data_IF_716846555573
#
_entry.id   IF_716846555573
#
_cell.length_a   1.000
_cell.length_b   1.000
_cell.length_c   1.000
_cell.angle_alpha   90.00
_cell.angle_beta   90.00
_cell.angle_gamma   90.00
#
_symmetry.space_group_name_H-M   'P 1'
#
loop_
_entity.id
_entity.type
_entity.pdbx_description
1 polymer ?
#
# COMPACT_ATOMS: atom_id res chain seq x y z
N UNK A 1 44.80 -9.52 -91.40
CA UNK A 1 43.28 -9.60 -90.56
C UNK A 1 44.10 -10.84 -89.25
N UNK A 2 44.41 -10.35 -88.56
CA UNK A 2 44.63 -11.04 -86.96
C UNK A 2 43.39 -11.18 -86.28
N UNK A 3 43.61 -11.96 -85.16
CA UNK A 3 42.55 -11.75 -84.19
C UNK A 3 43.32 -11.56 -82.86
N UNK A 4 42.69 -10.75 -82.13
CA UNK A 4 43.27 -10.47 -80.95
C UNK A 4 42.60 -11.38 -80.11
N UNK A 5 43.55 -11.68 -79.37
CA UNK A 5 43.47 -12.55 -78.15
C UNK A 5 42.94 -11.80 -76.82
N UNK A 6 41.86 -12.96 -76.35
CA UNK A 6 41.22 -12.20 -75.06
C UNK A 6 41.83 -12.93 -73.77
N UNK A 7 42.43 -11.90 -73.21
CA UNK A 7 42.92 -12.27 -71.85
C UNK A 7 41.31 -12.83 -70.72
N UNK A 8 41.84 -14.04 -70.07
CA UNK A 8 40.72 -14.55 -69.31
C UNK A 8 40.53 -13.37 -67.94
N UNK A 9 39.31 -13.25 -67.94
CA UNK A 9 38.44 -12.55 -66.81
C UNK A 9 38.31 -13.15 -65.27
N UNK A 10 39.53 -14.17 -65.16
CA UNK A 10 39.17 -14.56 -63.94
C UNK A 10 40.49 -14.09 -62.89
N UNK A 11 41.43 -13.51 -63.32
CA UNK A 11 42.24 -13.38 -61.77
C UNK A 11 42.06 -12.25 -61.09
N UNK A 12 41.01 -11.29 -61.60
CA UNK A 12 40.34 -10.00 -60.98
C UNK A 12 39.21 -10.06 -60.01
N UNK A 13 38.51 -11.52 -60.29
CA UNK A 13 37.38 -11.59 -58.98
C UNK A 13 37.97 -12.11 -57.95
N UNK A 14 39.48 -12.85 -57.61
CA UNK A 14 39.74 -13.15 -56.35
C UNK A 14 40.52 -12.30 -55.44
N UNK A 15 40.94 -11.54 -56.13
CA UNK A 15 41.72 -9.90 -55.51
C UNK A 15 40.30 -9.34 -54.81
N UNK A 16 39.19 -9.08 -55.70
CA UNK A 16 38.58 -8.40 -54.46
C UNK A 16 37.68 -8.82 -53.80
N UNK A 17 37.11 -10.28 -53.72
CA UNK A 17 37.16 -10.78 -52.52
C UNK A 17 38.01 -11.04 -51.33
N UNK A 18 38.62 -11.24 -51.60
CA UNK A 18 39.66 -11.31 -50.06
C UNK A 18 40.00 -10.16 -49.65
N UNK A 19 39.80 -9.25 -50.17
CA UNK A 19 39.51 -7.27 -49.74
C UNK A 19 38.44 -7.39 -48.79
N UNK A 20 37.70 -7.66 -49.90
CA UNK A 20 35.92 -7.41 -48.70
C UNK A 20 35.88 -8.39 -47.78
N UNK A 21 36.65 -9.64 -47.84
CA UNK A 21 36.31 -10.04 -46.42
C UNK A 21 37.89 -9.93 -45.67
N UNK A 22 39.04 -9.07 -45.84
CA UNK A 22 39.89 -8.53 -44.38
C UNK A 22 38.73 -7.02 -44.11
N UNK A 23 38.01 -6.34 -44.61
CA UNK A 23 37.67 -5.25 -44.44
C UNK A 23 36.52 -5.71 -43.78
N UNK A 24 35.56 -6.66 -43.86
CA UNK A 24 34.79 -7.12 -42.78
C UNK A 24 34.64 -7.45 -41.53
N UNK A 25 36.24 -8.68 -41.95
CA UNK A 25 37.04 -8.48 -40.39
C UNK A 25 37.43 -7.80 -39.38
N UNK A 26 38.00 -6.88 -40.56
CA UNK A 26 38.44 -5.32 -39.43
C UNK A 26 37.21 -4.55 -38.93
N UNK A 27 35.67 -4.40 -39.63
CA UNK A 27 34.79 -4.26 -38.72
C UNK A 27 34.28 -4.85 -37.69
N UNK A 28 34.41 -5.89 -37.59
CA UNK A 28 33.80 -6.48 -36.91
C UNK A 28 34.80 -6.62 -35.57
N UNK A 29 36.26 -6.79 -35.55
CA UNK A 29 36.65 -6.39 -34.45
C UNK A 29 36.79 -5.16 -34.10
N UNK A 30 36.41 -4.19 -34.38
CA UNK A 30 36.14 -2.66 -33.62
C UNK A 30 34.39 -2.44 -32.88
N UNK A 31 34.06 -3.57 -33.05
CA UNK A 31 32.88 -3.89 -32.05
C UNK A 31 33.21 -4.97 -30.76
N UNK A 32 34.07 -4.71 -30.34
CA UNK A 32 34.04 -4.76 -28.30
C UNK A 32 33.07 -4.27 -28.80
N UNK A 33 32.23 -5.01 -27.70
CA UNK A 33 30.83 -4.26 -26.66
C UNK A 33 31.85 -3.41 -25.41
N UNK A 34 31.36 -2.54 -25.36
CA UNK A 34 32.26 -1.58 -24.49
C UNK A 34 31.47 -1.94 -23.47
N UNK A 35 31.92 -2.98 -22.31
CA UNK A 35 32.00 -3.50 -20.89
C UNK A 35 31.78 -2.21 -20.70
N UNK A 36 31.01 -1.09 -20.39
CA UNK A 36 30.94 0.29 -19.54
C UNK A 36 31.28 -0.69 -18.35
N UNK A 37 32.34 -0.75 -17.37
CA UNK A 37 32.82 -0.88 -16.26
C UNK A 37 31.60 -0.11 -15.32
N UNK A 38 30.71 -1.32 -14.53
CA UNK A 38 29.70 -1.05 -13.85
C UNK A 38 30.63 0.36 -12.78
N UNK A 39 29.36 1.56 -12.94
CA UNK A 39 30.36 2.41 -12.12
C UNK A 39 30.62 2.03 -10.70
N UNK A 40 31.58 2.07 -10.11
CA UNK A 40 32.45 1.34 -8.59
C UNK A 40 30.86 2.30 -7.76
N UNK A 41 30.24 1.67 -6.77
CA UNK A 41 29.21 2.34 -6.10
C UNK A 41 30.26 3.80 -5.25
N UNK A 42 29.17 5.09 -5.76
CA UNK A 42 30.01 6.20 -4.69
C UNK A 42 29.76 5.52 -3.37
N UNK A 43 31.18 6.05 -2.76
CA UNK A 43 31.19 5.83 -1.45
C UNK A 43 30.00 6.81 -0.94
N UNK A 44 29.62 6.34 0.40
CA UNK A 44 28.34 7.07 1.12
C UNK A 44 29.15 8.03 1.66
N UNK A 45 28.27 9.31 1.67
CA UNK A 45 29.03 10.87 2.41
C UNK A 45 28.97 10.15 3.73
N UNK A 46 29.65 10.91 4.30
CA UNK A 46 29.81 10.51 5.95
C UNK A 46 28.85 10.87 6.93
N UNK A 47 28.20 10.12 7.37
CA UNK A 47 26.83 10.74 8.01
C UNK A 47 27.28 11.95 8.74
N UNK A 48 26.45 12.94 8.35
CA UNK A 48 25.84 14.41 9.52
C UNK A 48 25.84 13.61 10.91
N UNK A 49 25.44 14.42 11.98
CA UNK A 49 24.55 14.00 13.21
C UNK A 49 23.66 13.25 12.94
N UNK A 50 23.76 11.78 13.22
CA UNK A 50 22.51 10.95 13.43
C UNK A 50 22.00 10.92 14.59
N UNK A 51 20.66 11.47 14.54
CA UNK A 51 19.73 11.77 15.60
C UNK A 51 19.17 10.24 15.89
N UNK A 52 18.74 9.56 16.92
CA UNK A 52 18.22 8.79 17.42
C UNK A 52 16.66 9.30 17.73
N UNK A 53 15.47 8.74 17.28
CA UNK A 53 14.26 8.89 18.31
C UNK A 53 14.08 8.40 19.30
N UNK A 54 13.48 9.11 19.90
CA UNK A 54 12.70 8.31 21.39
C UNK A 54 12.15 7.34 21.13
N UNK A 55 11.46 6.11 21.90
CA UNK A 55 10.61 5.38 22.29
C UNK A 55 9.37 5.98 21.54
N UNK A 56 8.56 4.93 20.46
CA UNK A 56 7.18 5.61 19.82
C UNK A 56 6.51 5.83 20.46
N UNK A 57 5.65 7.10 20.66
CA UNK A 57 4.19 7.82 21.01
C UNK A 57 3.27 6.77 20.54
N UNK A 58 2.36 6.58 21.07
CA UNK A 58 1.20 6.10 20.76
C UNK A 58 0.51 7.28 20.15
N UNK A 59 0.68 8.45 19.83
CA UNK A 59 0.28 9.76 19.21
C UNK A 59 0.95 10.13 18.33
N UNK A 60 2.22 9.04 17.58
CA UNK A 60 2.77 9.64 16.38
C UNK A 60 1.59 8.81 15.35
N UNK A 61 1.95 9.15 14.01
CA UNK A 61 1.45 9.23 13.16
C UNK A 61 2.17 9.04 12.07
N UNK A 62 2.27 8.35 11.36
CA UNK A 62 2.66 8.27 9.81
C UNK A 62 2.03 8.71 8.76
N UNK A 63 2.33 9.63 7.80
CA UNK A 63 1.78 9.93 7.02
C UNK A 63 2.36 9.84 5.28
N UNK A 64 1.76 8.40 4.64
CA UNK A 64 2.05 8.03 3.59
C UNK A 64 1.75 9.40 2.50
N UNK A 65 2.67 9.82 1.70
CA UNK A 65 2.89 10.63 0.65
C UNK A 65 3.25 10.11 -0.52
N UNK A 66 2.34 9.88 -1.42
CA UNK A 66 2.60 9.59 -2.82
C UNK A 66 3.46 10.46 -3.59
N UNK A 67 3.13 11.58 -3.48
CA UNK A 67 3.96 12.98 -4.07
C UNK A 67 2.98 12.43 -5.77
N UNK A 68 2.05 12.63 -6.03
CA UNK A 68 1.27 12.62 -6.70
C UNK A 68 1.94 13.05 -8.16
N UNK A 69 2.07 14.37 -8.36
CA UNK A 69 3.29 14.93 -9.32
C UNK A 69 4.21 14.71 -9.67
N UNK A 70 5.13 13.80 -9.03
CA UNK A 70 6.32 13.22 -8.67
C UNK A 70 6.42 11.99 -8.24
N UNK A 71 5.64 11.05 -8.74
CA UNK A 71 5.55 9.64 -8.28
C UNK A 71 6.76 8.68 -7.90
N UNK A 72 8.25 9.54 -8.54
CA UNK A 72 9.10 8.82 -7.85
C UNK A 72 9.92 9.12 -6.33
N UNK A 73 9.27 10.03 -5.62
CA UNK A 73 9.60 10.88 -4.66
C UNK A 73 8.54 9.95 -3.45
N UNK A 74 7.85 9.01 -3.59
CA UNK A 74 6.99 8.64 -2.47
C UNK A 74 7.85 8.34 -1.03
N UNK A 75 6.73 9.03 0.09
CA UNK A 75 7.30 9.55 1.21
C UNK A 75 6.90 8.82 2.64
N UNK A 76 6.72 8.55 3.44
CA UNK A 76 6.19 8.02 4.77
C UNK A 76 7.12 9.15 5.43
N UNK A 77 6.04 10.28 6.04
CA UNK A 77 6.50 11.03 7.19
C UNK A 77 5.71 10.96 8.45
N UNK A 78 6.69 11.33 9.59
CA UNK A 78 6.41 10.32 10.89
C UNK A 78 6.06 12.16 11.60
N UNK A 79 5.11 12.01 11.92
CA UNK A 79 4.78 13.18 12.82
C UNK A 79 3.97 13.35 14.09
N UNK A 80 4.41 13.93 14.99
CA UNK A 80 4.22 13.69 16.56
C UNK A 80 2.82 14.59 16.24
N UNK A 81 2.13 13.98 16.83
CA UNK A 81 0.32 14.74 16.78
C UNK A 81 0.22 15.30 18.24
N UNK A 82 0.81 15.29 19.32
CA UNK A 82 0.97 15.97 20.44
C UNK A 82 1.58 17.48 20.33
N UNK A 83 2.37 17.30 19.55
CA UNK A 83 2.95 19.00 19.56
C UNK A 83 2.95 19.25 18.08
N UNK A 84 3.06 18.54 16.78
CA UNK A 84 2.94 18.83 15.43
C UNK A 84 4.05 18.70 15.02
N UNK A 85 4.97 18.18 15.81
CA UNK A 85 6.39 18.39 15.14
C UNK A 85 6.94 17.38 13.96
N UNK A 86 7.50 17.56 13.00
CA UNK A 86 8.02 16.61 11.86
C UNK A 86 9.20 16.03 12.68
N UNK A 87 8.72 14.65 12.83
CA UNK A 87 10.29 13.73 13.65
C UNK A 87 11.07 13.11 12.08
N UNK A 88 10.90 13.01 10.92
CA UNK A 88 11.55 12.32 10.11
C UNK A 88 10.86 11.53 9.32
N UNK A 89 11.29 11.16 8.31
CA UNK A 89 10.77 10.67 6.61
C UNK A 89 11.47 9.09 6.78
N UNK A 90 10.79 8.59 5.90
CA UNK A 90 11.23 7.26 4.89
C UNK A 90 11.09 8.22 3.39
N UNK A 91 11.73 7.09 2.68
CA UNK A 91 11.91 7.29 0.77
C UNK A 91 10.98 5.70 0.65
N UNK A 92 9.81 5.90 0.04
CA UNK A 92 9.36 4.70 -0.27
C UNK A 92 9.27 4.65 -1.67
N UNK A 93 10.27 5.03 -2.42
CA UNK A 93 10.14 4.27 -4.10
C UNK A 93 9.40 5.09 -4.82
N UNK A 94 8.74 4.31 -6.37
CA UNK A 94 7.86 5.10 -6.53
C UNK A 94 6.31 4.49 -6.46
N UNK A 95 5.76 5.37 -6.83
CA UNK A 95 3.95 5.06 -6.82
C UNK A 95 3.69 5.00 -5.70
N UNK A 96 2.58 3.73 -5.43
CA UNK A 96 1.75 4.08 -3.92
C UNK A 96 2.18 2.99 -3.01
N UNK A 97 2.73 2.92 -2.61
CA UNK A 97 3.24 2.37 -0.96
C UNK A 97 2.85 2.55 0.22
N UNK A 98 2.56 1.83 1.02
CA UNK A 98 2.02 2.00 2.63
C UNK A 98 2.91 1.27 3.25
N UNK A 99 3.88 1.65 4.40
CA UNK A 99 4.69 1.21 5.32
C UNK A 99 3.67 0.28 6.08
N UNK A 100 4.61 -0.54 7.15
CA UNK A 100 3.72 -1.58 7.76
C UNK A 100 4.40 -1.61 8.64
N UNK A 101 4.10 -1.39 9.75
CA UNK A 101 4.62 -1.36 11.30
C UNK A 101 4.81 -2.37 11.58
N UNK A 102 6.32 -3.60 12.08
CA UNK A 102 6.27 -4.10 13.08
C UNK A 102 5.37 -4.59 14.13
N UNK A 103 5.34 -5.82 14.34
CA UNK A 103 4.41 -5.98 15.65
C UNK A 103 5.21 -5.63 16.73
N UNK A 104 6.43 -5.98 16.40
CA UNK A 104 7.57 -5.96 18.24
C UNK A 104 7.99 -3.85 17.83
N UNK A 105 7.79 -3.15 17.41
CA UNK A 105 8.10 -2.03 16.84
C UNK A 105 9.45 -1.84 16.94
N UNK A 106 10.64 -2.78 16.46
CA UNK A 106 11.56 -3.07 16.06
C UNK A 106 11.81 -2.82 14.65
N UNK A 107 11.12 -2.82 13.50
CA UNK A 107 11.32 -2.72 11.83
C UNK A 107 10.21 -1.86 11.43
N UNK A 108 10.22 -1.51 10.47
CA UNK A 108 9.23 -1.06 9.40
C UNK A 108 9.61 -1.42 8.27
N UNK A 109 8.36 -2.19 7.71
CA UNK A 109 8.70 -2.98 6.23
C UNK A 109 8.15 -1.73 5.09
N UNK A 110 8.54 -1.72 4.07
CA UNK A 110 8.29 -0.83 3.41
C UNK A 110 8.39 -1.59 2.16
N UNK A 111 7.57 -2.31 1.20
CA UNK A 111 6.93 -2.71 -0.25
C UNK A 111 7.35 -2.16 -1.57
N UNK A 112 8.41 -2.14 -1.90
CA UNK A 112 8.42 -0.91 -3.08
C UNK A 112 8.61 -0.82 -4.38
N UNK A 113 8.86 -0.02 -5.35
CA UNK A 113 8.82 -0.31 -6.96
C UNK A 113 9.91 1.15 -7.29
N UNK A 114 10.82 0.16 -8.06
CA UNK A 114 11.79 0.98 -8.61
C UNK A 114 12.19 0.73 -10.02
N UNK A 115 12.30 1.67 -10.50
CA UNK A 115 12.53 1.59 -11.82
C UNK A 115 14.17 2.33 -12.29
N UNK A 116 14.89 1.80 -13.40
CA UNK A 116 16.17 1.86 -13.57
C UNK A 116 16.54 3.48 -14.03
N UNK A 117 15.50 4.02 -14.41
CA UNK A 117 15.26 5.55 -15.22
C UNK A 117 14.74 6.27 -14.53
N UNK A 118 14.15 6.29 -13.26
CA UNK A 118 13.04 7.46 -12.59
C UNK A 118 11.91 6.40 -12.97
N UNK A 119 11.22 6.65 -13.83
CA UNK A 119 9.27 6.37 -14.04
C UNK A 119 9.53 5.15 -15.20
N UNK A 120 10.79 4.86 -16.01
CA UNK A 120 10.96 3.54 -16.67
C UNK A 120 11.97 2.63 -17.23
N UNK A 121 12.36 1.70 -17.64
CA UNK A 121 13.52 1.18 -17.93
C UNK A 121 13.06 -0.61 -16.88
N UNK A 122 14.05 -1.08 -16.10
CA UNK A 122 13.53 -2.08 -15.58
C UNK A 122 13.65 -1.62 -14.30
N UNK A 123 12.13 -2.46 -14.06
CA UNK A 123 11.49 -2.49 -12.92
C UNK A 123 12.02 -3.84 -11.66
N UNK A 124 12.00 -3.18 -10.68
CA UNK A 124 12.32 -3.99 -9.08
C UNK A 124 11.47 -3.68 -8.05
N UNK A 125 11.11 -5.00 -7.43
CA UNK A 125 10.39 -4.74 -6.65
C UNK A 125 11.45 -4.80 -5.37
N UNK A 126 11.14 -4.85 -4.64
CA UNK A 126 11.77 -5.04 -3.27
C UNK A 126 10.67 -4.66 -1.50
N UNK A 127 11.41 -5.22 -0.46
CA UNK A 127 10.53 -4.73 1.05
C UNK A 127 11.68 -4.50 1.93
N UNK A 128 11.76 -3.22 1.34
CA UNK A 128 12.66 -2.59 2.35
C UNK A 128 12.32 -2.13 3.58
N UNK A 129 13.53 -3.07 4.31
CA UNK A 129 13.43 -2.85 5.96
C UNK A 129 14.33 -1.46 6.68
N UNK A 130 13.17 -0.91 7.84
CA UNK A 130 13.99 0.01 8.36
C UNK A 130 14.07 0.31 9.84
N UNK A 131 14.88 0.94 10.19
CA UNK A 131 15.17 1.02 12.04
C UNK A 131 13.94 2.27 12.23
N UNK A 132 13.36 1.76 12.76
CA UNK A 132 12.23 2.63 13.46
C UNK A 132 13.28 4.13 13.93
N UNK A 133 13.97 3.40 15.01
CA UNK A 133 14.40 4.72 15.50
C UNK A 133 15.38 5.50 14.62
N UNK A 134 16.12 5.02 14.00
CA UNK A 134 17.45 5.93 12.88
C UNK A 134 16.71 6.45 11.74
N UNK A 135 15.45 5.71 11.03
CA UNK A 135 14.68 6.42 10.34
C UNK A 135 16.02 5.60 8.91
N UNK A 136 16.57 5.02 9.54
CA UNK A 136 17.91 3.92 8.31
C UNK A 136 17.60 2.78 7.92
N UNK A 137 17.60 2.77 6.58
CA UNK A 137 17.45 1.24 5.66
C UNK A 137 18.66 0.47 6.37
N UNK A 138 17.99 -1.06 6.93
CA UNK A 138 19.05 -1.80 7.30
C UNK A 138 18.96 -2.97 6.75
N UNK A 139 18.14 -3.24 5.08
CA UNK A 139 18.33 -4.35 4.72
C UNK A 139 17.07 -4.01 3.50
N UNK A 140 17.11 -5.25 2.68
CA UNK A 140 15.83 -5.16 1.60
C UNK A 140 16.16 -6.84 1.23
N UNK A 141 15.09 -6.72 0.93
CA UNK A 141 14.45 -8.21 0.41
C UNK A 141 13.61 -8.28 -1.02
N UNK A 142 14.30 -8.76 -2.24
CA UNK A 142 14.05 -8.67 -3.69
C UNK A 142 12.97 -9.59 -3.12
N UNK A 143 12.12 -8.95 -4.00
CA UNK A 143 10.26 -9.54 -4.70
C UNK A 143 10.10 -9.46 -5.93
N UNK A 144 9.21 -10.27 -6.22
CA UNK A 144 8.61 -10.64 -8.11
C UNK A 144 7.80 -8.78 -8.52
N UNK A 145 8.60 -8.64 -9.36
CA UNK A 145 8.22 -7.02 -9.87
C UNK A 145 6.95 -7.46 -10.77
N UNK A 146 5.78 -7.60 -9.24
CA UNK A 146 3.86 -7.90 -9.44
C UNK A 146 3.45 -6.98 -8.99
N UNK A 147 4.14 -6.59 -7.59
CA UNK A 147 3.20 -5.73 -6.70
C UNK A 147 2.18 -4.61 -7.05
N UNK A 148 0.49 -4.53 -6.63
CA UNK A 148 0.49 -3.45 -6.86
C UNK A 148 0.91 -2.16 -6.08
N UNK A 149 1.07 -1.14 -7.16
CA UNK A 149 1.53 0.16 -7.44
C UNK A 149 1.06 1.18 -7.69
N UNK A 150 -0.69 1.41 -8.05
CA UNK A 150 -1.18 2.24 -8.57
C UNK A 150 -2.27 2.28 -8.26
N UNK A 151 -2.18 2.32 -6.87
CA UNK A 151 -3.69 2.68 -6.06
C UNK A 151 -3.36 2.70 -4.74
N UNK A 152 -3.80 4.06 -3.76
CA UNK A 152 -4.02 3.74 -2.23
C UNK A 152 -4.28 3.31 -1.32
N UNK A 153 -4.35 2.20 -1.32
CA UNK A 153 -5.20 0.93 -0.35
C UNK A 153 -4.08 0.67 0.85
N UNK A 154 -4.77 0.38 1.80
CA UNK A 154 -4.42 0.02 3.22
C UNK A 154 -3.99 -1.35 3.57
N UNK A 155 -5.09 -2.53 2.88
CA UNK A 155 -5.05 -4.02 2.47
C UNK A 155 -3.98 -4.36 0.94
N UNK A 156 -3.17 -3.19 0.52
CA UNK A 156 -1.85 -3.66 -0.10
C UNK A 156 -1.01 -4.41 -0.10
N UNK A 157 -1.01 -4.52 1.85
CA UNK A 157 0.23 -5.26 2.43
C UNK A 157 0.23 -5.20 4.25
N UNK A 158 0.55 -6.27 4.22
CA UNK A 158 -0.57 -6.66 5.70
C UNK A 158 0.61 -7.72 6.53
N UNK A 159 1.27 -7.53 7.63
CA UNK A 159 1.25 -8.15 8.56
C UNK A 159 0.17 -9.48 8.46
N UNK A 160 0.56 -10.85 9.08
CA UNK A 160 -0.36 -11.93 9.82
C UNK A 160 -0.43 -11.75 11.58
N UNK A 161 -1.03 -12.08 11.93
CA UNK A 161 -1.53 -11.63 13.66
C UNK A 161 -0.47 -11.59 14.72
N UNK A 162 0.86 -12.71 13.73
CA UNK A 162 2.00 -12.88 15.02
C UNK A 162 2.75 -11.84 14.51
N UNK A 163 2.98 -11.29 13.32
CA UNK A 163 3.99 -10.30 12.47
C UNK A 163 5.00 -11.54 11.91
N UNK A 164 4.56 -12.12 11.68
CA UNK A 164 5.79 -13.20 11.26
C UNK A 164 5.88 -13.27 9.38
N UNK A 165 4.63 -13.39 8.93
CA UNK A 165 4.42 -12.82 7.52
C UNK A 165 4.16 -11.22 6.87
N UNK A 166 4.71 -11.33 5.70
CA UNK A 166 4.32 -10.04 5.21
C UNK A 166 3.88 -10.34 3.91
N UNK A 167 2.57 -9.87 3.77
CA UNK A 167 1.49 -10.14 2.41
C UNK A 167 1.77 -9.16 2.08
N UNK A 168 1.86 -9.07 0.87
CA UNK A 168 2.20 -7.70 -0.38
C UNK A 168 0.87 -8.24 -1.67
N UNK A 169 0.07 -7.86 -2.08
CA UNK A 169 -0.59 -7.35 -2.97
C UNK A 169 -0.39 -7.65 -4.45
N UNK A 170 -0.42 -8.26 -5.56
CA UNK A 170 0.41 -8.31 -6.68
C UNK A 170 -0.62 -8.19 -7.60
N UNK A 171 -1.06 -7.08 -8.40
CA UNK A 171 -2.13 -7.06 -9.48
C UNK A 171 -1.81 -7.96 -11.34
N UNK A 172 -0.39 -7.50 -11.39
CA UNK A 172 0.06 -7.83 -12.62
C UNK A 172 0.81 -9.32 -12.48
N UNK A 173 0.87 -10.42 -14.02
CA UNK A 173 -0.13 -10.40 -14.68
C UNK A 173 -1.34 -10.62 -13.93
N UNK A 174 -1.96 -11.44 -13.12
CA UNK A 174 -3.04 -11.70 -12.56
C UNK A 174 -2.49 -11.48 -11.24
N UNK A 175 -3.81 -11.30 -10.29
CA UNK A 175 -3.87 -11.56 -8.77
C UNK A 175 -3.38 -12.25 -8.06
N UNK A 176 -2.83 -12.14 -7.27
CA UNK A 176 -1.95 -12.76 -6.16
C UNK A 176 -1.18 -11.95 -4.80
N UNK A 177 -0.37 -12.74 -3.93
CA UNK A 177 0.13 -12.35 -2.90
C UNK A 177 1.47 -12.87 -2.69
N UNK A 178 2.13 -12.39 -2.64
CA UNK A 178 3.76 -12.34 -2.58
C UNK A 178 3.80 -12.77 -0.73
N UNK A 179 4.00 -13.84 -0.12
CA UNK A 179 4.81 -13.93 1.21
C UNK A 179 6.08 -13.81 1.42
N UNK A 180 6.66 -13.00 2.05
CA UNK A 180 7.48 -12.72 2.92
C UNK A 180 7.85 -13.26 4.29
N UNK A 181 8.65 -14.16 4.65
CA UNK A 181 9.00 -14.33 5.90
C UNK A 181 10.00 -12.86 6.91
N UNK A 182 9.14 -11.94 7.45
CA UNK A 182 9.85 -11.01 8.04
C UNK A 182 10.81 -11.40 9.16
N UNK A 183 10.53 -12.51 9.72
CA UNK A 183 11.34 -12.96 10.63
C UNK A 183 13.21 -13.35 9.89
N UNK A 184 13.25 -14.05 9.51
CA UNK A 184 13.98 -14.86 8.36
C UNK A 184 14.95 -13.60 7.08
N UNK A 185 13.84 -12.94 7.17
CA UNK A 185 14.13 -11.86 6.14
C UNK A 185 14.31 -12.56 4.74
N UNK A 186 13.22 -13.27 4.44
CA UNK A 186 13.50 -13.58 3.07
C UNK A 186 12.31 -14.07 1.89
N UNK A 187 12.03 -13.91 1.00
CA UNK A 187 10.99 -14.40 -0.23
C UNK A 187 10.33 -16.09 0.39
N UNK A 188 9.49 -16.32 0.72
CA UNK A 188 9.02 -17.71 0.68
C UNK A 188 7.85 -18.04 -0.69
N UNK A 189 7.29 -16.91 -1.15
CA UNK A 189 6.37 -17.67 -2.69
C UNK A 189 5.60 -16.77 -2.79
N UNK A 190 5.06 -17.30 -3.91
CA UNK A 190 3.20 -16.18 -4.51
C UNK A 190 2.19 -17.02 -4.48
N UNK A 191 1.31 -16.53 -3.50
CA UNK A 191 -0.45 -17.29 -3.84
C UNK A 191 -0.78 -16.77 -4.61
N UNK A 192 -1.58 -17.87 -5.42
CA UNK A 192 -2.44 -17.36 -6.57
C UNK A 192 -3.98 -16.86 -6.12
N UNK A 193 -4.62 -15.64 -6.50
CA UNK A 193 -5.91 -15.35 -6.03
C UNK A 193 -6.54 -14.47 -7.10
N UNK A 194 -6.44 -15.67 -8.11
CA UNK A 194 -7.18 -14.75 -9.24
C UNK A 194 -8.84 -14.64 -9.09
N UNK A 195 -8.89 -13.53 -9.44
CA UNK A 195 -10.23 -12.49 -9.36
C UNK A 195 -10.72 -12.24 -8.10
N UNK A 196 -9.73 -12.47 -7.04
CA UNK A 196 -9.72 -11.53 -5.68
C UNK A 196 -8.54 -10.57 -5.33
N UNK A 197 -9.10 -9.82 -4.71
CA UNK A 197 -7.43 -8.47 -4.70
C UNK A 197 -7.57 -8.61 -2.59
N UNK A 198 -6.56 -7.54 -2.30
CA UNK A 198 -6.46 -7.21 -1.19
C UNK A 198 -6.12 -8.50 0.21
N UNK A 199 -5.18 -8.02 0.76
CA UNK A 199 -4.90 -8.85 2.03
C UNK A 199 -5.77 -8.34 3.03
N UNK A 200 -6.65 -9.26 4.00
CA UNK A 200 -7.38 -9.32 5.29
C UNK A 200 -6.96 -10.31 6.44
N UNK A 201 -5.73 -10.01 7.40
CA UNK A 201 -5.25 -10.93 8.20
C UNK A 201 -6.32 -11.75 8.96
N UNK A 202 -6.43 -12.83 9.50
CA UNK A 202 -7.41 -13.51 10.20
C UNK A 202 -7.24 -14.31 11.21
N UNK A 203 -5.47 -14.48 11.20
CA UNK A 203 -4.88 -14.94 12.50
C UNK A 203 -3.38 -15.34 12.33
N UNK A 204 -2.50 -16.29 12.61
CA UNK A 204 -1.24 -16.09 12.61
C UNK A 204 -0.92 -17.04 11.08
N UNK A 205 -1.42 -17.47 10.84
CA UNK A 205 -1.45 -18.64 9.55
C UNK A 205 -2.59 -18.50 8.68
N UNK A 206 -3.53 -17.12 8.53
CA UNK A 206 -4.64 -17.01 7.55
C UNK A 206 -5.16 -15.84 7.40
N UNK A 207 -5.23 -15.84 6.12
CA UNK A 207 -6.20 -14.10 5.80
C UNK A 207 -7.07 -14.36 4.71
N UNK A 208 -8.06 -13.35 4.63
CA UNK A 208 -9.12 -13.34 3.36
C UNK A 208 -8.72 -12.11 2.55
N UNK A 209 -8.65 -12.70 0.89
CA UNK A 209 -9.05 -11.84 0.14
C UNK A 209 -10.30 -11.36 -0.83
N UNK A 210 -11.00 -10.02 -1.45
CA UNK A 210 -12.24 -9.47 -1.38
C UNK A 210 -12.53 -10.03 -3.28
N UNK A 211 -13.16 -11.07 -3.58
CA UNK A 211 -13.52 -11.26 -4.68
C UNK A 211 -14.66 -10.36 -5.47
N UNK A 212 -14.59 -10.05 -6.85
CA UNK A 212 -14.71 -9.35 -7.94
C UNK A 212 -16.42 -9.93 -7.68
N UNK A 213 -16.82 -11.50 -7.38
CA UNK A 213 -18.06 -11.57 -7.17
C UNK A 213 -19.16 -11.57 -5.70
N UNK A 214 -18.39 -10.76 -5.32
CA UNK A 214 -18.09 -10.04 -3.97
C UNK A 214 -18.38 -11.51 -2.54
N UNK A 215 -18.06 -12.73 -3.08
CA UNK A 215 -17.67 -13.77 -2.59
C UNK A 215 -15.76 -13.19 -1.52
N UNK A 216 -15.46 -13.62 -0.52
CA UNK A 216 -14.10 -13.54 0.04
C UNK A 216 -13.44 -14.79 -0.30
N UNK A 217 -11.84 -14.94 -0.55
CA UNK A 217 -11.04 -16.34 -0.75
C UNK A 217 -10.76 -16.15 0.83
N UNK A 218 -10.58 -17.07 1.07
CA UNK A 218 -10.35 -17.74 2.93
C UNK A 218 -8.79 -18.45 2.77
N UNK A 219 -7.87 -17.99 2.92
CA UNK A 219 -6.39 -18.75 2.71
C UNK A 219 -5.89 -18.97 4.28
N UNK A 220 -5.52 -20.07 4.09
CA UNK A 220 -4.67 -20.67 5.46
C UNK A 220 -3.30 -20.98 4.65
N UNK A 221 -2.28 -20.71 5.54
CA UNK A 221 -1.05 -21.21 5.78
C UNK A 221 -0.34 -22.08 6.41
N UNK A 222 0.99 -22.94 5.97
CA UNK A 222 1.46 -23.98 7.03
C UNK A 222 2.55 -22.85 7.58
N UNK A 223 3.25 -23.41 8.48
CA UNK A 223 4.56 -22.62 9.26
C UNK A 223 5.82 -22.09 8.04
N UNK A 224 5.85 -22.86 7.32
CA UNK A 224 6.05 -22.00 6.44
C UNK A 224 5.91 -20.62 5.55
N UNK A 225 5.01 -20.49 5.24
CA UNK A 225 4.06 -19.36 5.08
C UNK A 225 4.07 -19.62 3.67
N UNK A 226 3.64 -20.84 3.18
CA UNK A 226 3.13 -21.95 1.73
C UNK A 226 1.64 -22.09 1.88
N UNK A 227 0.52 -21.56 1.02
CA UNK A 227 -0.73 -21.80 1.03
C UNK A 227 -1.32 -23.51 1.33
N UNK A 228 -1.59 -23.61 2.27
CA UNK A 228 -2.83 -25.18 2.80
C UNK A 228 -3.80 -25.42 1.77
N UNK A 229 -4.39 -24.12 2.00
CA UNK A 229 -5.85 -24.31 1.53
C UNK A 229 -6.19 -22.67 1.20
N UNK A 230 -7.26 -22.88 0.32
CA UNK A 230 -7.80 -21.79 -0.20
C UNK A 230 -9.38 -21.86 -0.83
N UNK A 231 -9.93 -21.28 -0.02
CA UNK A 231 -11.87 -21.81 -0.31
C UNK A 231 -12.80 -20.86 -0.79
N UNK A 232 -13.52 -20.40 -1.36
CA UNK A 232 -14.54 -19.61 -1.49
C UNK A 232 -15.43 -19.35 -0.33
N UNK A 233 -15.74 -18.89 0.38
CA UNK A 233 -17.36 -18.32 0.98
C UNK A 233 -18.36 -18.07 -0.46
N UNK A 234 -19.33 -17.98 0.34
CA UNK A 234 -21.03 -18.05 -0.01
C UNK A 234 -20.76 -16.66 -0.37
N UNK A 235 -21.34 -16.06 -1.38
CA UNK A 235 -21.42 -14.20 -1.83
C UNK A 235 -21.81 -13.27 -0.42
N UNK A 236 -20.97 -12.67 0.00
CA UNK A 236 -21.02 -11.96 1.30
C UNK A 236 -21.63 -10.55 1.06
N UNK A 237 -20.79 -10.13 0.02
CA UNK A 237 -21.68 -8.37 -0.91
C UNK A 237 -22.51 -8.88 -2.01
N UNK A 238 -23.13 -7.59 -2.14
CA UNK A 238 -23.53 -7.26 -3.44
C UNK A 238 -22.96 -6.43 -4.29
N UNK A 239 -21.69 -6.90 -5.25
CA UNK A 239 -20.76 -6.27 -5.70
C UNK A 239 -21.03 -5.56 -7.17
N UNK A 240 -22.82 -5.69 -7.40
CA UNK A 240 -23.62 -4.94 -8.59
C UNK A 240 -24.42 -3.68 -8.09
N UNK A 241 -25.19 -4.06 -7.01
CA UNK A 241 -26.08 -2.80 -6.89
C UNK A 241 -25.52 -1.82 -5.53
N UNK A 242 -24.54 -2.93 -4.28
CA UNK A 242 -24.45 -2.12 -3.78
C UNK A 242 -23.05 -2.63 -3.19
N UNK A 243 -21.88 -2.09 -3.71
CA UNK A 243 -20.91 -2.66 -3.84
C UNK A 243 -20.14 -2.24 -2.11
N UNK A 244 -19.54 -3.23 -1.75
CA UNK A 244 -18.61 -2.65 -0.09
C UNK A 244 -16.93 -2.14 -0.75
N UNK A 245 -16.57 -1.13 -0.06
CA UNK A 245 -15.22 -0.12 -0.39
C UNK A 245 -14.65 -1.78 0.40
N UNK A 246 -13.36 -1.52 -0.51
CA UNK A 246 -11.90 -2.58 -0.05
C UNK A 246 -11.36 -1.75 0.80
N UNK A 247 -12.06 -1.43 1.78
CA UNK A 247 -11.37 -0.27 2.97
C UNK A 247 -11.74 -0.67 4.22
N UNK A 248 -11.86 -1.84 4.22
CA UNK A 248 -12.17 -2.52 5.69
C UNK A 248 -11.54 -1.83 6.99
N UNK A 249 -11.91 -2.01 8.00
CA UNK A 249 -10.71 -1.89 9.80
C UNK A 249 -11.71 -3.39 10.59
N UNK A 250 -9.97 -3.69 11.39
CA UNK A 250 -10.43 -4.76 11.93
C UNK A 250 -10.68 -4.53 13.37
N UNK A 251 -11.45 -4.56 14.16
CA UNK A 251 -11.20 -4.49 15.84
C UNK A 251 -11.88 -6.01 16.41
N UNK A 252 -10.46 -6.11 17.07
CA UNK A 252 -10.66 -7.80 17.68
C UNK A 252 -10.86 -8.97 16.69
N UNK A 253 -11.84 -9.61 16.52
CA UNK A 253 -11.85 -10.65 15.66
C UNK A 253 -13.28 -10.66 14.49
N UNK A 254 -13.22 -8.74 14.27
CA UNK A 254 -13.89 -8.54 13.37
C UNK A 254 -13.43 -7.68 12.25
N UNK A 255 -13.61 -8.24 10.80
CA UNK A 255 -13.62 -6.86 10.07
C UNK A 255 -14.69 -5.96 9.49
N UNK A 256 -14.72 -4.74 9.69
CA UNK A 256 -15.79 -4.16 9.18
C UNK A 256 -15.40 -3.31 7.83
N UNK A 257 -16.49 -3.52 6.93
CA UNK A 257 -16.46 -3.28 5.38
C UNK A 257 -17.95 -2.24 5.77
N UNK A 258 -17.65 -1.31 4.88
CA UNK A 258 -18.99 -0.34 4.70
C UNK A 258 -19.19 -0.45 2.63
N UNK A 259 -20.38 -0.61 2.56
CA UNK A 259 -20.73 -0.52 1.01
C UNK A 259 -21.16 0.97 0.91
N UNK A 260 -21.24 1.33 -0.39
CA UNK A 260 -21.41 2.19 -1.09
C UNK A 260 -23.02 3.62 -0.74
N UNK A 261 -23.77 2.64 -0.33
CA UNK A 261 -25.12 2.90 -0.04
C UNK A 261 -24.86 3.09 1.93
N UNK A 262 -24.17 2.86 2.76
CA UNK A 262 -23.32 3.57 4.02
C UNK A 262 -24.44 1.98 4.91
N UNK A 263 -24.18 0.80 4.42
CA UNK A 263 -24.57 -0.46 5.00
C UNK A 263 -23.43 -1.41 5.29
N UNK A 264 -23.04 -1.50 6.98
CA UNK A 264 -21.83 -1.95 7.52
C UNK A 264 -21.97 -3.90 7.56
N UNK A 265 -20.39 -4.08 7.40
CA UNK A 265 -20.87 -5.92 6.94
C UNK A 265 -19.78 -6.00 7.97
N UNK A 266 -19.99 -6.84 9.33
CA UNK A 266 -19.08 -6.86 9.46
C UNK A 266 -19.05 -8.86 9.25
N UNK A 267 -17.56 -8.85 9.47
CA UNK A 267 -17.18 -10.38 8.90
C UNK A 267 -16.25 -10.73 10.04
N UNK A 268 -16.88 -11.90 10.91
CA UNK A 268 -16.37 -12.25 11.86
C UNK A 268 -15.75 -13.66 11.61
N UNK A 269 -14.55 -13.38 12.12
CA UNK A 269 -13.19 -14.41 12.47
C UNK A 269 -13.30 -15.39 13.61
N UNK A 270 -13.85 -16.78 12.79
CA UNK A 270 -14.20 -17.68 13.94
C UNK A 270 -13.67 -18.74 13.61
N UNK A 271 -13.62 -20.28 15.13
CA UNK A 271 -12.70 -21.08 14.62
C UNK A 271 -13.53 -21.91 13.76
N UNK A 272 -14.89 -21.47 12.93
CA UNK A 272 -15.34 -21.79 12.08
C UNK A 272 -15.12 -21.74 10.42
N UNK A 273 -13.97 -20.48 10.62
CA UNK A 273 -14.02 -19.80 9.51
C UNK A 273 -14.32 -18.30 9.49
N UNK A 274 -14.82 -18.03 8.13
CA UNK A 274 -15.12 -16.49 8.34
C UNK A 274 -16.95 -16.44 8.23
N UNK A 275 -17.21 -16.07 9.02
CA UNK A 275 -18.84 -15.60 9.27
C UNK A 275 -19.37 -14.08 9.03
N UNK A 276 -20.29 -13.69 7.99
CA UNK A 276 -21.13 -12.84 8.15
C UNK A 276 -21.97 -12.55 9.23
N UNK A 277 -21.48 -11.33 10.18
CA UNK A 277 -22.37 -10.64 11.31
C UNK A 277 -23.50 -9.80 10.85
N UNK A 278 -24.35 -9.52 11.91
CA UNK A 278 -25.26 -8.55 11.49
C UNK A 278 -24.93 -6.96 10.91
N UNK A 279 -25.53 -7.00 9.68
CA UNK A 279 -25.18 -6.06 8.79
C UNK A 279 -26.38 -5.12 9.56
N UNK A 280 -26.02 -3.80 9.32
CA UNK A 280 -26.51 -2.72 9.93
C UNK A 280 -26.44 -1.40 8.95
N UNK A 281 -27.10 -0.59 9.14
CA UNK A 281 -26.86 0.90 8.29
C UNK A 281 -26.21 1.79 9.16
N UNK A 282 -25.13 2.53 8.81
CA UNK A 282 -24.29 3.82 8.84
C UNK A 282 -25.53 5.06 9.26
N UNK A 283 -26.24 5.44 8.05
CA UNK A 283 -27.00 6.00 7.74
C UNK A 283 -28.71 5.59 8.24
N UNK A 284 -29.53 6.67 8.79
CA UNK A 284 -31.16 6.35 9.19
C UNK A 284 -31.59 7.02 7.84
N UNK A 285 -33.04 6.71 7.49
CA UNK A 285 -33.40 7.36 6.63
C UNK A 285 -33.87 8.71 6.04
N UNK A 286 -33.65 9.66 7.86
CA UNK A 286 -33.19 11.23 7.20
C UNK A 286 -31.94 11.77 6.25
N UNK A 287 -31.08 10.89 6.86
CA UNK A 287 -29.78 11.01 6.77
C UNK A 287 -29.52 10.73 5.01
N UNK A 288 -30.67 9.60 4.62
CA UNK A 288 -30.52 8.80 3.30
C UNK A 288 -31.28 9.91 2.52
N UNK A 289 -32.70 10.61 3.05
CA UNK A 289 -32.88 11.75 2.09
C UNK A 289 -32.03 13.13 1.66
N UNK A 290 -31.43 13.20 2.89
CA UNK A 290 -30.06 14.36 2.65
C UNK A 290 -29.01 13.92 1.68
N UNK A 291 -28.92 12.26 1.32
CA UNK A 291 -28.26 12.23 0.46
C UNK A 291 -26.57 11.80 1.18
N UNK A 292 -26.38 11.48 2.34
CA UNK A 292 -25.35 11.33 3.64
C UNK A 292 -24.93 9.86 3.10
N UNK A 293 -23.49 9.10 2.83
CA UNK A 293 -22.95 8.43 2.82
C UNK A 293 -21.67 8.55 3.11
N UNK A 294 -20.80 7.50 3.34
CA UNK A 294 -19.61 7.20 3.55
C UNK A 294 -18.22 7.64 2.50
N UNK A 295 -17.15 7.95 2.56
CA UNK A 295 -16.62 8.59 1.77
C UNK A 295 -14.74 8.13 1.75
N UNK A 296 -13.76 8.53 1.54
CA UNK A 296 -12.87 8.80 1.14
C UNK A 296 -11.79 7.95 0.84
N UNK A 297 -10.58 8.27 0.95
CA UNK A 297 -9.59 6.99 0.40
C UNK A 297 -9.26 6.12 1.83
N UNK A 298 -9.29 6.81 3.03
CA UNK A 298 -9.34 5.61 4.05
C UNK A 298 -10.42 6.16 4.91
N UNK A 299 -11.32 5.56 4.63
CA UNK A 299 -13.00 6.47 5.27
C UNK A 299 -13.27 5.61 6.34
N UNK A 300 -12.79 4.61 6.90
CA UNK A 300 -13.08 4.18 8.30
C UNK A 300 -11.69 4.07 9.48
N UNK A 301 -12.05 4.30 10.66
CA UNK A 301 -11.36 4.03 11.65
C UNK A 301 -12.10 3.27 13.15
N UNK A 302 -11.14 2.58 13.52
CA UNK A 302 -11.70 2.26 14.52
C UNK A 302 -10.70 1.88 15.99
N UNK A 303 -11.64 2.11 17.57
CA UNK A 303 -10.89 2.33 18.86
C UNK A 303 -11.40 1.30 19.50
N UNK A 304 -10.69 0.56 20.21
CA UNK A 304 -10.62 -0.89 20.71
C UNK A 304 -11.56 -0.66 21.95
N UNK A 305 -10.53 0.30 22.82
CA UNK A 305 -10.91 0.71 24.22
C UNK A 305 -12.17 1.30 24.47
N UNK A 306 -12.71 1.70 23.19
CA UNK A 306 -13.97 2.67 23.60
C UNK A 306 -15.41 1.75 22.41
N UNK A 307 -15.00 0.92 21.88
CA UNK A 307 -15.56 0.34 21.15
C UNK A 307 -16.50 1.01 19.98
N UNK A 308 -15.51 1.66 19.57
CA UNK A 308 -16.22 2.49 18.25
C UNK A 308 -15.62 2.62 16.69
N UNK A 309 -16.81 3.09 16.08
CA UNK A 309 -16.37 3.22 14.29
C UNK A 309 -16.16 4.62 14.39
N UNK A 310 -15.27 4.80 13.37
CA UNK A 310 -15.41 6.23 12.87
C UNK A 310 -15.44 6.21 10.90
N UNK A 311 -16.39 7.08 10.86
CA UNK A 311 -16.53 6.93 9.14
C UNK A 311 -16.46 8.58 9.32
N UNK A 312 -15.70 8.46 7.71
CA UNK A 312 -15.74 10.27 7.04
C UNK A 312 -17.34 9.35 6.49
N UNK A 313 -18.17 11.03 6.35
CA UNK A 313 -19.29 11.09 5.51
C UNK A 313 -19.76 12.24 4.83
N UNK A 314 -20.24 12.36 3.55
CA UNK A 314 -20.49 13.40 2.98
C UNK A 314 -21.75 13.41 2.02
N UNK A 315 -22.22 14.56 1.32
CA UNK A 315 -23.24 14.01 0.74
C UNK A 315 -23.59 13.80 -0.64
N UNK A 316 -23.64 12.45 -1.34
CA UNK A 316 -23.30 12.25 -2.64
C UNK A 316 -23.97 11.51 -3.58
N UNK A 317 -24.25 11.25 -4.80
CA UNK A 317 -24.79 10.10 -5.19
C UNK A 317 -23.96 9.34 -5.39
N UNK A 318 -24.41 7.78 -6.03
CA UNK A 318 -24.11 6.64 -6.78
C UNK A 318 -22.50 6.82 -6.93
N UNK A 319 -21.81 6.05 -6.74
CA UNK A 319 -20.33 6.47 -6.88
C UNK A 319 -19.13 7.76 -6.75
N UNK A 320 -19.58 8.44 -5.41
CA UNK A 320 -18.84 8.73 -5.05
C UNK A 320 -18.11 8.63 -3.17
N UNK A 321 -18.36 7.41 -3.00
CA UNK A 321 -17.16 6.09 -2.40
C UNK A 321 -15.55 6.65 -1.82
N UNK A 322 -15.77 7.45 -3.12
CA UNK A 322 -13.82 8.13 -2.69
C UNK A 322 -13.70 9.96 -2.51
N UNK A 323 -14.94 10.79 -2.51
CA UNK A 323 -15.00 11.91 -2.11
C UNK A 323 -14.74 12.00 -0.90
N UNK A 324 -14.18 13.42 -0.73
CA UNK A 324 -13.88 13.74 0.46
C UNK A 324 -15.54 14.02 1.39
N UNK A 325 -14.88 13.86 2.81
CA UNK A 325 -16.18 14.57 3.73
C UNK A 325 -16.13 15.41 4.62
N UNK A 326 -16.92 15.96 4.97
CA UNK A 326 -16.97 17.58 5.86
C UNK A 326 -17.39 16.70 7.31
N UNK A 327 -17.42 16.04 7.51
CA UNK A 327 -18.16 14.98 8.79
C UNK A 327 -17.32 13.73 8.94
N UNK A 328 -16.91 13.68 10.47
CA UNK A 328 -16.37 12.37 10.70
C UNK A 328 -17.78 11.49 11.79
N UNK A 329 -18.90 10.87 11.45
CA UNK A 329 -19.90 10.33 12.19
C UNK A 329 -18.63 9.06 13.39
N UNK A 330 -19.60 8.99 14.77
CA UNK A 330 -18.57 8.13 14.97
C UNK A 330 -19.71 7.26 16.03
N UNK A 331 -19.71 5.62 15.56
CA UNK A 331 -20.47 4.49 15.86
C UNK A 331 -20.46 4.00 17.43
N UNK A 332 -21.23 3.52 18.04
CA UNK A 332 -21.16 2.82 18.96
C UNK A 332 -21.53 1.18 18.19
N UNK A 333 -20.58 0.06 18.37
CA UNK A 333 -20.33 -0.63 17.74
C UNK A 333 -21.09 -1.94 18.56
N UNK A 334 -21.21 -1.58 19.77
CA UNK A 334 -22.24 -2.78 20.33
C UNK A 334 -23.58 -2.22 20.37
N UNK A 335 -24.04 -1.27 20.32
CA UNK A 335 -25.44 -0.45 20.16
C UNK A 335 -25.67 -0.51 18.66
N UNK A 336 -24.93 -0.33 17.96
CA UNK A 336 -25.14 0.01 16.51
C UNK A 336 -26.29 1.23 16.14
N UNK A 337 -25.08 1.80 17.04
CA UNK A 337 -25.93 3.33 16.96
C UNK A 337 -24.42 4.65 16.56
N UNK A 338 -24.99 5.25 15.72
CA UNK A 338 -24.59 6.79 16.04
C UNK A 338 -24.38 7.44 16.99
N UNK A 339 -23.51 7.68 17.90
CA UNK A 339 -23.34 8.23 19.04
C UNK A 339 -22.81 10.13 19.01
N UNK A 340 -22.19 10.13 17.72
CA UNK A 340 -21.72 11.88 17.11
C UNK A 340 -21.39 11.53 15.94
N UNK A 341 -21.36 13.30 15.59
CA UNK A 341 -21.12 14.11 14.12
C UNK A 341 -20.53 14.95 14.99
N UNK A 342 -19.09 14.64 14.19
CA UNK A 342 -17.63 15.43 14.20
C UNK A 342 -18.08 16.61 12.76
N UNK A 343 -17.70 17.55 13.23
CA UNK A 343 -17.82 18.67 11.82
C UNK A 343 -16.38 18.58 11.81
N UNK A 344 -15.54 18.85 10.52
CA UNK A 344 -14.07 18.64 10.00
C UNK A 344 -13.78 20.20 10.07
N UNK A 345 -12.54 20.43 10.27
CA UNK A 345 -12.08 21.90 10.66
C UNK A 345 -12.18 21.84 9.00
N UNK A 346 -11.76 20.86 8.05
CA UNK A 346 -11.29 20.76 6.51
C UNK A 346 -11.77 19.53 6.06
N UNK A 347 -11.86 19.52 4.05
CA UNK A 347 -12.60 18.24 4.00
C UNK A 347 -11.67 16.93 4.70
N UNK A 348 -11.96 15.88 4.49
CA UNK A 348 -11.35 14.66 5.19
C UNK A 348 -11.37 13.67 3.76
N UNK A 349 -10.21 13.30 3.84
CA UNK A 349 -10.26 11.96 2.64
C UNK A 349 -9.94 10.58 3.44
N UNK A 350 -8.98 10.51 4.21
CA UNK A 350 -8.54 9.84 5.40
C UNK A 350 -8.79 10.16 6.71
N UNK A 351 -8.77 9.30 7.77
CA UNK A 351 -9.21 9.24 9.01
C UNK A 351 -8.20 8.10 9.93
N UNK A 352 -7.54 7.77 10.92
CA UNK A 352 -7.00 7.05 11.52
C UNK A 352 -7.09 7.68 12.95
N UNK A 353 -7.07 6.76 13.63
CA UNK A 353 -7.50 6.83 15.70
C UNK A 353 -6.04 6.21 16.22
N UNK A 354 -5.68 6.88 16.87
CA UNK A 354 -4.59 6.30 18.16
C UNK A 354 -5.31 4.88 18.70
N UNK A 355 -4.12 4.47 19.43
CA UNK A 355 -4.92 3.05 20.11
C UNK A 355 -5.06 3.31 21.54
N UNK A 356 -4.23 4.43 22.18
CA UNK A 356 -4.35 4.82 23.87
C UNK A 356 -5.72 4.83 24.59
N UNK A 357 -5.60 5.06 25.54
CA UNK A 357 -7.08 5.11 26.43
C UNK A 357 -7.14 6.83 25.86
N UNK A 358 -6.11 7.63 25.69
CA UNK A 358 -6.92 9.37 25.25
C UNK A 358 -6.67 9.09 23.84
N UNK A 359 -7.07 8.59 22.79
CA UNK A 359 -6.98 8.48 21.53
C UNK A 359 -7.50 9.94 20.58
N UNK A 360 -6.52 10.12 19.74
CA UNK A 360 -6.08 11.00 18.93
C UNK A 360 -6.79 10.53 17.15
N UNK A 361 -7.95 11.40 17.32
CA UNK A 361 -8.68 11.03 16.02
C UNK A 361 -7.05 12.23 14.74
N UNK A 362 -7.18 11.52 13.78
CA UNK A 362 -6.17 12.09 12.72
C UNK A 362 -6.80 11.93 11.27
N UNK A 363 -6.73 13.34 10.62
CA UNK A 363 -7.63 13.42 9.02
C UNK A 363 -6.75 14.40 8.48
N UNK A 364 -6.19 13.68 7.21
CA UNK A 364 -5.80 14.24 5.99
C UNK A 364 -6.76 14.42 4.61
N UNK A 365 -6.38 15.50 3.31
CA UNK A 365 -6.98 14.94 2.31
C UNK A 365 -5.94 15.27 1.20
N UNK A 366 -6.03 14.32 0.06
CA UNK A 366 -5.02 14.52 -0.51
C UNK A 366 -4.64 15.65 -1.52
N UNK A 367 -5.43 16.73 -1.41
CA UNK A 367 -5.65 18.03 -1.71
C UNK A 367 -4.65 19.05 -1.22
N UNK A 368 -4.66 18.39 0.28
CA UNK A 368 -4.68 19.65 1.15
C UNK A 368 -2.85 19.12 1.80
N UNK A 369 -1.99 20.18 2.44
CA UNK A 369 -0.69 19.99 2.93
C UNK A 369 -0.87 19.53 4.47
N UNK A 370 -1.94 19.43 4.82
CA UNK A 370 -2.58 19.33 6.45
C UNK A 370 -3.18 18.51 6.82
N UNK A 371 -2.50 17.97 8.35
CA UNK A 371 -3.17 17.14 9.05
C UNK A 371 -4.16 18.35 10.01
N UNK A 372 -5.08 17.51 10.25
CA UNK A 372 -6.25 17.92 11.27
C UNK A 372 -5.96 17.10 11.88
N UNK A 373 -5.87 17.79 13.73
CA UNK A 373 -5.72 16.47 15.25
C UNK A 373 -7.03 16.72 15.79
N UNK A 374 -8.02 15.87 16.11
CA UNK A 374 -9.01 16.33 17.02
C UNK A 374 -8.42 14.80 18.52
N UNK A 375 -9.21 15.11 19.31
CA UNK A 375 -9.63 14.30 20.66
C UNK A 375 -10.88 13.30 20.49
N UNK A 376 -10.31 11.92 19.86
CA UNK A 376 -11.14 11.34 19.52
C UNK A 376 -12.34 11.23 20.23
N UNK A 377 -12.42 11.40 21.71
CA UNK A 377 -13.42 10.86 22.24
C UNK A 377 -14.64 11.97 22.40
N UNK A 378 -14.18 13.60 22.16
CA UNK A 378 -14.85 14.60 22.46
C UNK A 378 -15.14 14.95 21.16
N UNK A 379 -14.31 14.78 20.14
CA UNK A 379 -14.48 15.39 18.58
C UNK A 379 -13.70 16.80 18.60
N UNK A 380 -13.48 17.35 19.38
CA UNK A 380 -12.77 18.79 19.88
C UNK A 380 -11.68 18.36 18.74
N UNK A 381 -11.48 19.88 18.04
CA UNK A 381 -10.40 20.03 17.26
C UNK A 381 -9.21 20.57 18.39
N UNK A 382 -8.00 19.83 18.26
CA UNK A 382 -6.37 20.17 19.01
C UNK A 382 -6.03 20.91 18.02
N UNK A 383 -5.34 20.68 16.94
CA UNK A 383 -4.74 21.40 16.09
C UNK A 383 -4.70 21.01 14.53
N UNK A 384 -3.95 21.93 13.65
CA UNK A 384 -3.68 22.06 12.43
C UNK A 384 -1.91 21.95 12.16
N UNK A 385 -1.33 20.36 11.31
CA UNK A 385 0.34 20.79 11.15
C UNK A 385 0.10 20.88 10.08
N UNK A 386 0.45 21.70 8.88
CA UNK A 386 0.83 22.01 8.00
C UNK A 386 1.98 21.25 7.14
N UNK A 387 2.30 21.41 6.05
CA UNK A 387 3.54 20.74 5.49
C UNK A 387 3.64 19.13 5.89
N UNK A 388 2.60 18.60 6.10
CA UNK A 388 2.89 16.93 6.25
C UNK A 388 2.44 16.14 5.10
N UNK A 389 2.79 16.75 3.57
CA UNK A 389 3.36 15.63 2.80
C UNK A 389 2.76 16.70 1.33
N UNK A 390 3.17 16.57 0.05
CA UNK A 390 2.46 17.46 -1.51
C UNK A 390 1.00 16.64 -1.27
N UNK A 391 0.89 15.36 -1.74
CA UNK A 391 -0.31 14.77 -1.80
C UNK A 391 -0.26 14.02 -0.46
N UNK A 392 -0.49 13.99 0.72
CA UNK A 392 -0.65 13.02 1.53
C UNK A 392 -2.47 12.37 1.63
N UNK A 393 -1.92 10.82 1.35
CA UNK A 393 -2.96 9.69 1.37
C UNK A 393 -3.67 9.30 2.28
N UNK A 394 -2.86 8.50 2.92
CA UNK A 394 -3.31 6.85 4.12
C UNK A 394 -2.10 7.56 4.80
N UNK A 395 -2.58 6.69 6.56
CA UNK A 395 -2.12 7.64 7.66
C UNK A 395 -1.93 6.38 8.19
N UNK A 396 -0.93 5.48 8.98
CA UNK A 396 -0.43 4.40 9.79
C UNK A 396 -0.04 4.98 11.53
N UNK A 397 -0.56 4.21 12.21
CA UNK A 397 -0.42 4.52 13.68
C UNK A 397 0.24 3.49 14.96
N UNK A 398 1.33 3.82 15.41
CA UNK A 398 2.02 2.81 16.03
C UNK A 398 1.02 1.59 16.71
#
# INVERSE_FOLDING_TARGET
MKPIASTPVWIFRWALTALSAAAAAMLLALQSPAHGATPAPLAADPAGTVVTLPAASPHWVWVNDFVFPHMTDGQARLIDGDSGRFLGMLSTGFGFTRIVLGKEGNVIFSPETYFSRGTRGIRTDVVSLYDPAKLAAVGEIVIPPKRASNMPMMADSELTDDGRFLLIYNFTPAQSVTVVDAHSRTLVGEIETAGCALEFPTGPRSFFSICADGSLLNVHLDDTGHATTRERTARVFDAQNDPATEKGVRLGNTWYFVSYSGVLHPIEITQKGLILGKRWSLINPADQAEKWRPGGLQQLAVHAGLNRLYSIMHRGGPETHKDPGREVWVYDLAKHSRIQRIVMKNDSGAIQVSRDAKPLLFSIFIESTTLDVYDATSGTWQRSVENVGTTPTIMVVP
#
